data_IF_030647203165
#
_entry.id   IF_030647203165
#
_cell.length_a   1.000
_cell.length_b   1.000
_cell.length_c   1.000
_cell.angle_alpha   90.00
_cell.angle_beta   90.00
_cell.angle_gamma   90.00
#
_symmetry.space_group_name_H-M   'P 1'
#
loop_
_entity.id
_entity.type
_entity.pdbx_description
1 polymer ?
#
# COMPACT_ATOMS: atom_id res chain seq x y z
N UNK A 1 -27.92 -7.23 -59.18
CA UNK A 1 -27.51 -8.41 -58.78
C UNK A 1 -26.34 -8.08 -57.78
N UNK A 2 -26.11 -8.24 -57.14
CA UNK A 2 -25.35 -7.45 -55.51
C UNK A 2 -24.62 -8.79 -55.61
N UNK A 3 -23.66 -9.38 -55.86
CA UNK A 3 -22.67 -10.03 -55.22
C UNK A 3 -22.43 -10.31 -54.06
N UNK A 4 -22.68 -10.92 -53.22
CA UNK A 4 -22.05 -11.15 -51.68
C UNK A 4 -21.24 -12.10 -52.15
N UNK A 5 -19.72 -11.69 -51.91
CA UNK A 5 -18.96 -12.34 -51.93
C UNK A 5 -18.81 -12.89 -50.50
N UNK A 6 -19.09 -13.93 -49.96
CA UNK A 6 -18.58 -14.22 -48.91
C UNK A 6 -17.03 -14.47 -48.76
N UNK A 7 -16.67 -13.08 -47.92
CA UNK A 7 -15.38 -13.53 -47.30
C UNK A 7 -15.48 -14.51 -46.37
N UNK A 8 -14.66 -15.72 -46.56
CA UNK A 8 -14.11 -16.52 -45.69
C UNK A 8 -13.12 -15.85 -45.47
N UNK A 9 -13.21 -15.34 -43.92
CA UNK A 9 -11.93 -15.18 -43.13
C UNK A 9 -11.47 -16.00 -42.83
N UNK A 10 -10.52 -16.69 -43.87
CA UNK A 10 -9.11 -17.38 -43.49
C UNK A 10 -8.36 -16.62 -42.25
N UNK A 11 -8.91 -17.36 -40.94
CA UNK A 11 -8.14 -17.00 -39.88
C UNK A 11 -6.68 -17.45 -40.02
N UNK A 12 -5.62 -16.48 -40.60
CA UNK A 12 -4.46 -16.28 -40.62
C UNK A 12 -3.69 -17.18 -39.46
N UNK A 13 -3.31 -18.42 -39.34
CA UNK A 13 -2.31 -18.89 -38.51
C UNK A 13 -1.44 -18.29 -37.73
N UNK A 14 -1.44 -17.16 -37.89
CA UNK A 14 -0.57 -15.61 -36.63
C UNK A 14 -1.31 -15.20 -35.85
N UNK A 15 -2.66 -15.71 -35.53
CA UNK A 15 -2.85 -15.61 -34.16
C UNK A 15 -3.54 -17.19 -33.09
N UNK A 16 -2.18 -17.56 -33.52
CA UNK A 16 -2.08 -19.08 -32.72
C UNK A 16 -2.26 -18.75 -31.48
N UNK A 17 -3.57 -19.24 -30.45
CA UNK A 17 -4.17 -19.92 -29.42
C UNK A 17 -2.91 -20.56 -28.44
N UNK A 18 -2.62 -19.91 -27.57
CA UNK A 18 -1.53 -20.64 -26.71
C UNK A 18 -2.86 -21.27 -25.39
N UNK A 19 -2.31 -22.47 -25.07
CA UNK A 19 -2.86 -22.95 -23.95
C UNK A 19 -2.64 -22.54 -22.23
N UNK A 20 -3.16 -21.88 -21.83
CA UNK A 20 -2.79 -21.71 -20.11
C UNK A 20 -3.39 -22.35 -19.50
N UNK A 21 -2.63 -23.45 -19.02
CA UNK A 21 -3.02 -24.48 -17.93
C UNK A 21 -2.94 -23.79 -16.18
N UNK A 22 -3.51 -23.76 -15.55
CA UNK A 22 -3.19 -23.83 -13.91
C UNK A 22 -3.06 -25.12 -13.23
N UNK A 23 -1.79 -25.53 -12.42
CA UNK A 23 -1.35 -26.12 -12.08
C UNK A 23 -2.03 -26.78 -10.57
N UNK A 24 -3.21 -25.71 -10.30
CA UNK A 24 -3.68 -25.78 -8.67
C UNK A 24 -5.06 -26.62 -9.33
N UNK A 25 -5.58 -26.10 -10.35
CA UNK A 25 -7.35 -26.60 -10.75
C UNK A 25 -7.16 -27.52 -12.59
N UNK A 26 -6.05 -27.34 -12.67
CA UNK A 26 -5.99 -27.94 -13.91
C UNK A 26 -6.43 -27.28 -15.15
N UNK A 27 -7.51 -25.98 -14.86
CA UNK A 27 -8.28 -25.50 -15.63
C UNK A 27 -7.13 -25.11 -17.19
N UNK A 28 -7.75 -25.11 -18.18
CA UNK A 28 -7.34 -24.62 -19.46
C UNK A 28 -8.08 -23.10 -20.04
N UNK A 29 -7.33 -22.19 -20.68
CA UNK A 29 -7.83 -21.05 -20.73
C UNK A 29 -7.27 -20.88 -21.56
N UNK A 30 -7.76 -20.47 -22.92
CA UNK A 30 -7.35 -19.69 -24.10
C UNK A 30 -6.55 -18.73 -23.85
N UNK A 31 -5.62 -18.12 -24.46
CA UNK A 31 -4.73 -16.67 -24.71
C UNK A 31 -4.21 -16.40 -26.01
N UNK A 32 -3.85 -15.10 -26.25
CA UNK A 32 -3.54 -14.75 -27.29
C UNK A 32 -2.29 -14.74 -27.47
N UNK A 33 -1.17 -14.79 -28.17
CA UNK A 33 -0.05 -14.86 -28.16
C UNK A 33 0.39 -13.37 -28.53
N UNK A 34 -0.36 -12.76 -28.64
CA UNK A 34 -0.33 -10.96 -28.77
C UNK A 34 -0.14 -10.27 -27.44
N UNK A 35 -1.69 -10.89 -27.24
CA UNK A 35 -1.92 -10.37 -25.68
C UNK A 35 -0.98 -10.50 -24.64
N UNK A 36 -0.63 -11.46 -24.64
CA UNK A 36 0.72 -12.30 -23.11
C UNK A 36 1.78 -11.49 -23.67
N UNK A 37 2.52 -11.01 -24.72
CA UNK A 37 3.27 -10.68 -24.99
C UNK A 37 3.31 -8.56 -24.08
N UNK A 38 2.34 -8.10 -23.43
CA UNK A 38 1.58 -7.37 -22.98
C UNK A 38 2.73 -7.14 -21.33
N UNK A 39 3.34 -8.35 -20.86
CA UNK A 39 3.94 -8.91 -19.91
C UNK A 39 5.10 -9.12 -20.44
N UNK A 40 6.46 -8.50 -19.71
CA UNK A 40 7.83 -8.78 -19.95
C UNK A 40 8.19 -9.84 -19.74
N UNK A 41 7.51 -10.88 -18.89
CA UNK A 41 8.03 -12.31 -18.45
C UNK A 41 7.33 -12.81 -19.74
N UNK A 42 6.37 -12.50 -19.74
CA UNK A 42 6.11 -13.72 -21.13
C UNK A 42 6.63 -13.50 -22.60
N UNK A 43 6.97 -11.86 -22.77
CA UNK A 43 7.82 -11.43 -23.92
C UNK A 43 9.30 -12.90 -24.10
N UNK A 44 9.93 -11.89 -22.44
CA UNK A 44 11.25 -13.15 -22.67
C UNK A 44 11.34 -14.37 -22.61
N UNK A 45 9.99 -14.93 -22.51
CA UNK A 45 9.69 -16.71 -21.91
C UNK A 45 9.58 -16.76 -23.65
N UNK A 46 8.73 -16.12 -24.24
CA UNK A 46 8.49 -16.47 -26.03
C UNK A 46 9.59 -16.02 -26.84
N UNK A 47 10.59 -15.08 -26.25
CA UNK A 47 11.51 -15.11 -27.24
C UNK A 47 13.07 -16.02 -27.08
N UNK A 48 12.81 -16.89 -25.65
CA UNK A 48 13.69 -18.05 -25.57
C UNK A 48 12.93 -19.51 -26.42
N UNK A 49 11.91 -19.32 -26.94
CA UNK A 49 11.26 -20.82 -27.71
C UNK A 49 10.83 -20.82 -28.63
N UNK A 50 10.94 -22.07 -29.35
CA UNK A 50 10.69 -21.81 -30.94
C UNK A 50 9.50 -21.77 -31.12
N UNK A 51 9.22 -20.64 -32.36
CA UNK A 51 7.72 -20.55 -32.96
C UNK A 51 6.76 -21.26 -33.66
N UNK A 52 7.50 -22.59 -33.58
CA UNK A 52 6.15 -23.90 -34.43
C UNK A 52 6.18 -24.72 -33.29
N UNK A 53 6.27 -24.32 -31.99
CA UNK A 53 5.89 -25.15 -31.00
C UNK A 53 4.37 -24.77 -30.59
N UNK A 54 3.28 -25.55 -30.26
CA UNK A 54 1.99 -24.78 -29.55
C UNK A 54 2.17 -24.89 -27.95
N UNK A 55 2.96 -24.21 -27.27
CA UNK A 55 3.18 -23.88 -26.54
C UNK A 55 1.59 -24.23 -25.41
N UNK A 56 1.99 -25.15 -24.17
CA UNK A 56 1.34 -25.34 -23.21
C UNK A 56 1.89 -24.74 -22.19
N UNK A 57 1.33 -23.23 -21.65
CA UNK A 57 2.14 -22.30 -20.21
C UNK A 57 1.54 -22.79 -19.60
N UNK A 58 2.18 -23.56 -18.43
CA UNK A 58 1.66 -23.87 -16.87
C UNK A 58 1.97 -22.80 -16.13
N UNK A 59 1.14 -22.08 -15.68
CA UNK A 59 1.10 -21.11 -13.96
C UNK A 59 0.57 -21.72 -12.72
N UNK A 60 1.26 -21.59 -12.06
CA UNK A 60 1.22 -21.81 -10.59
C UNK A 60 0.02 -20.73 -10.04
N UNK A 61 -0.91 -20.66 -10.79
CA UNK A 61 -2.35 -19.71 -10.21
C UNK A 61 -3.39 -21.16 -10.49
N UNK A 62 -4.37 -20.50 -9.32
CA UNK A 62 -6.02 -20.98 -9.80
C UNK A 62 -6.40 -20.55 -11.17
N UNK A 63 -7.27 -20.66 -11.40
CA UNK A 63 -8.10 -20.63 -12.88
C UNK A 63 -8.61 -19.36 -13.26
N UNK A 64 -9.22 -19.44 -11.31
CA UNK A 64 -9.85 -17.84 -11.58
C UNK A 64 -8.64 -16.58 -11.80
N UNK A 65 -7.70 -16.72 -11.05
CA UNK A 65 -6.44 -15.98 -11.35
C UNK A 65 -6.09 -15.55 -12.24
N UNK A 66 -5.84 -16.90 -13.61
CA UNK A 66 -5.21 -16.88 -15.03
C UNK A 66 -6.38 -16.16 -15.57
N UNK A 67 -7.47 -16.74 -15.30
CA UNK A 67 -8.69 -15.65 -16.12
C UNK A 67 -8.71 -14.21 -15.59
N UNK A 68 -8.59 -13.68 -14.62
CA UNK A 68 -8.02 -12.74 -14.20
C UNK A 68 -7.19 -11.66 -14.94
N UNK A 69 -5.70 -12.56 -14.87
CA UNK A 69 -4.33 -11.82 -15.73
C UNK A 69 -4.66 -11.96 -17.09
N UNK A 70 -5.64 -12.90 -17.86
CA UNK A 70 -5.76 -12.69 -18.98
C UNK A 70 -6.74 -11.69 -19.63
N UNK A 71 -7.51 -11.66 -18.82
CA UNK A 71 -8.24 -10.54 -18.90
C UNK A 71 -7.86 -8.83 -19.59
N UNK A 72 -6.82 -9.20 -18.23
CA UNK A 72 -6.04 -7.71 -17.89
C UNK A 72 -5.07 -7.65 -19.05
N UNK A 73 -4.41 -8.71 -19.71
CA UNK A 73 -3.68 -8.32 -20.71
C UNK A 73 -4.17 -8.49 -22.15
N UNK A 74 -5.43 -8.75 -21.65
CA UNK A 74 -6.08 -8.81 -23.38
C UNK A 74 -6.86 -7.36 -23.44
N UNK A 75 -7.71 -7.31 -22.78
CA UNK A 75 -8.50 -5.71 -21.98
C UNK A 75 -7.95 -4.83 -21.05
N UNK A 76 -6.91 -4.51 -21.43
CA UNK A 76 -6.18 -3.47 -19.92
C UNK A 76 -7.41 -2.53 -19.76
N UNK A 77 -7.92 -2.31 -18.41
CA UNK A 77 -9.19 -0.88 -17.66
C UNK A 77 -8.90 -0.02 -18.14
N UNK A 78 -9.45 1.03 -18.54
CA UNK A 78 -9.54 1.99 -19.25
C UNK A 78 -9.06 2.81 -17.79
N UNK A 79 -8.09 4.13 -17.95
CA UNK A 79 -8.27 5.24 -16.87
C UNK A 79 -9.40 5.11 -16.61
N UNK A 80 -9.35 5.69 -14.78
CA UNK A 80 -11.10 6.17 -14.17
C UNK A 80 -10.75 7.69 -15.16
N UNK A 81 -12.09 7.75 -15.58
CA UNK A 81 -12.58 9.18 -16.12
C UNK A 81 -13.93 9.31 -15.07
N UNK A 82 -14.69 9.09 -14.43
CA UNK A 82 -15.22 9.28 -13.62
C UNK A 82 -15.76 8.11 -12.24
N UNK A 83 -15.64 8.91 -10.63
CA UNK A 83 -15.67 8.24 -9.49
C UNK A 83 -17.20 7.72 -9.71
N UNK A 84 -17.72 6.86 -10.84
CA UNK A 84 -19.12 5.88 -10.76
C UNK A 84 -19.33 5.25 -9.13
N UNK A 85 -20.61 5.20 -9.22
CA UNK A 85 -20.85 4.41 -7.53
C UNK A 85 -20.59 2.75 -7.81
N UNK A 86 -19.88 2.38 -8.71
CA UNK A 86 -19.96 0.92 -9.02
C UNK A 86 -19.35 0.16 -7.95
N UNK A 87 -20.07 -1.02 -8.15
CA UNK A 87 -19.78 -1.86 -6.68
C UNK A 87 -19.03 -2.43 -5.95
N UNK A 88 -19.57 -2.72 -4.71
CA UNK A 88 -18.45 -2.73 -3.63
C UNK A 88 -17.53 -4.41 -3.76
N UNK A 89 -18.00 -5.44 -5.00
CA UNK A 89 -17.34 -6.53 -5.21
C UNK A 89 -16.56 -6.26 -5.37
N UNK A 90 -16.13 -4.98 -6.22
CA UNK A 90 -14.63 -4.97 -7.55
C UNK A 90 -13.86 -4.80 -6.28
N UNK A 91 -14.03 -4.30 -5.29
CA UNK A 91 -13.03 -3.80 -4.53
C UNK A 91 -11.75 -5.12 -4.30
N UNK A 92 -12.19 -5.85 -3.87
CA UNK A 92 -11.69 -7.41 -3.90
C UNK A 92 -10.70 -7.60 -5.28
N UNK A 93 -11.73 -8.00 -6.05
CA UNK A 93 -10.80 -8.21 -7.15
C UNK A 93 -9.96 -7.11 -7.74
N UNK A 94 -9.87 -5.56 -7.61
CA UNK A 94 -9.13 -5.00 -8.00
C UNK A 94 -7.68 -5.23 -7.50
N UNK A 95 -7.97 -5.45 -5.64
CA UNK A 95 -6.68 -5.99 -4.65
C UNK A 95 -5.63 -7.06 -5.66
N UNK A 96 -6.67 -8.05 -6.29
CA UNK A 96 -6.11 -9.06 -6.72
C UNK A 96 -5.59 -9.21 -8.42
N UNK A 97 -5.80 -7.90 -8.59
CA UNK A 97 -5.38 -7.35 -10.51
C UNK A 97 -4.07 -6.81 -10.35
N UNK A 98 -3.76 -5.98 -8.84
CA UNK A 98 -2.59 -5.18 -9.08
C UNK A 98 -1.60 -6.23 -8.53
N UNK A 99 -1.95 -7.11 -7.65
CA UNK A 99 -0.62 -8.73 -7.22
C UNK A 99 -0.22 -9.35 -8.05
N UNK A 100 -1.12 -9.49 -8.98
CA UNK A 100 -1.02 -10.09 -10.82
C UNK A 100 -0.11 -9.64 -11.22
N UNK A 101 -1.01 -8.01 -11.70
CA UNK A 101 0.05 -7.38 -12.46
C UNK A 101 1.53 -6.87 -12.07
N UNK A 102 1.55 -6.56 -10.80
CA UNK A 102 3.23 -6.87 -10.34
C UNK A 102 3.81 -8.37 -11.01
N UNK A 103 3.54 -9.43 -10.25
CA UNK A 103 4.18 -10.63 -10.23
C UNK A 103 4.76 -11.09 -11.90
N UNK A 104 3.77 -10.67 -12.81
CA UNK A 104 3.89 -10.84 -14.01
C UNK A 104 4.58 -9.58 -14.72
N UNK A 105 4.93 -8.42 -14.32
CA UNK A 105 4.92 -7.30 -14.77
C UNK A 105 4.72 -6.72 -16.18
N UNK A 106 3.17 -7.16 -15.94
CA UNK A 106 2.22 -5.95 -17.23
C UNK A 106 2.14 -5.29 -16.86
N UNK A 107 2.38 -4.63 -18.44
CA UNK A 107 2.46 -3.20 -19.10
C UNK A 107 0.97 -2.18 -18.23
N UNK A 108 0.13 -2.64 -17.34
CA UNK A 108 -0.68 -2.35 -17.32
C UNK A 108 -0.73 -1.55 -15.04
N UNK A 109 0.40 -1.91 -14.69
CA UNK A 109 0.22 -1.73 -13.26
C UNK A 109 0.43 -0.16 -13.15
N UNK A 110 0.57 0.83 -14.35
CA UNK A 110 0.15 2.36 -14.35
C UNK A 110 -0.79 2.53 -14.19
N UNK A 111 -1.59 2.03 -15.07
CA UNK A 111 -2.95 2.81 -14.85
C UNK A 111 -3.49 2.14 -14.13
N UNK A 112 -4.03 0.66 -13.16
CA UNK A 112 -3.91 0.17 -12.10
C UNK A 112 -3.60 1.16 -10.70
N UNK A 113 -2.55 1.65 -10.93
CA UNK A 113 -1.60 2.42 -9.70
C UNK A 113 -2.25 3.58 -9.78
N UNK A 114 -3.07 4.33 -11.04
CA UNK A 114 -3.79 5.33 -10.87
C UNK A 114 -5.25 5.20 -10.44
N UNK A 115 -5.63 4.13 -11.10
CA UNK A 115 -6.62 3.52 -10.40
C UNK A 115 -6.81 3.58 -9.25
N UNK A 116 -5.96 3.03 -8.09
CA UNK A 116 -6.01 2.89 -6.88
C UNK A 116 -5.83 4.26 -6.15
N UNK A 117 -4.81 5.27 -6.69
CA UNK A 117 -5.05 6.39 -6.29
C UNK A 117 -6.55 6.70 -6.45
N UNK A 118 -7.49 7.26 -7.60
CA UNK A 118 -8.33 7.79 -7.72
C UNK A 118 -10.03 7.19 -6.63
N UNK A 119 -9.35 6.24 -5.83
CA UNK A 119 -9.86 5.63 -4.88
C UNK A 119 -8.96 5.91 -3.61
N UNK A 120 -8.24 6.74 -3.47
CA UNK A 120 -7.64 6.67 -2.47
C UNK A 120 -8.58 7.44 -1.34
N UNK A 121 -10.17 8.03 -1.43
CA UNK A 121 -10.55 8.66 -0.58
C UNK A 121 -11.41 8.02 -0.28
N UNK A 122 -11.89 6.81 -0.94
CA UNK A 122 -13.37 6.27 -0.93
C UNK A 122 -12.72 4.70 0.26
N UNK A 123 -11.78 4.20 -0.47
CA UNK A 123 -11.23 2.71 0.17
C UNK A 123 -9.49 3.43 0.83
N UNK A 124 -9.50 4.69 1.38
CA UNK A 124 -8.54 4.53 2.36
C UNK A 124 -7.46 4.09 3.02
N UNK A 125 -8.47 3.61 4.01
CA UNK A 125 -7.53 2.27 4.73
C UNK A 125 -7.05 1.03 3.79
N UNK A 126 -7.81 0.41 2.82
CA UNK A 126 -7.38 -0.96 1.76
C UNK A 126 -6.59 0.00 1.04
N UNK A 127 -6.59 0.83 0.58
CA UNK A 127 -5.28 1.40 -0.55
C UNK A 127 -4.02 1.95 0.34
N UNK A 128 -4.21 1.98 1.36
CA UNK A 128 -3.14 2.40 2.20
C UNK A 128 -2.37 0.90 3.11
N UNK A 129 -2.94 -0.03 2.89
CA UNK A 129 -2.53 -1.38 4.11
C UNK A 129 -1.62 -1.76 2.41
N UNK A 130 -2.34 -2.08 1.00
CA UNK A 130 -2.07 -2.08 -0.05
C UNK A 130 -0.71 -1.35 -0.31
N UNK A 131 -0.63 -0.38 -0.22
CA UNK A 131 0.33 0.72 -0.88
C UNK A 131 1.01 0.27 0.09
N UNK A 132 1.30 -0.20 1.32
CA UNK A 132 2.48 -0.63 2.90
C UNK A 132 2.83 -1.62 1.88
N UNK A 133 2.30 -2.71 1.59
CA UNK A 133 2.67 -4.14 1.33
C UNK A 133 3.88 -3.80 0.00
N UNK A 134 3.13 -3.15 -0.89
CA UNK A 134 4.00 -2.79 -2.44
C UNK A 134 5.08 -1.92 -2.00
N UNK A 135 4.96 -1.48 -0.84
CA UNK A 135 6.78 -0.07 -1.07
C UNK A 135 6.30 1.47 -1.52
N UNK A 136 5.03 1.07 -1.96
CA UNK A 136 4.27 2.30 -2.73
C UNK A 136 4.61 3.95 -2.11
N UNK A 137 5.36 4.27 -0.96
CA UNK A 137 5.07 5.46 -0.22
C UNK A 137 4.62 6.37 -1.09
N UNK A 138 4.56 6.52 -1.75
CA UNK A 138 3.68 7.73 -2.58
C UNK A 138 2.37 7.70 -2.17
N UNK A 139 1.64 6.78 -2.70
CA UNK A 139 0.35 6.34 -2.61
C UNK A 139 -0.28 6.11 -1.48
N UNK A 140 0.97 5.45 0.07
CA UNK A 140 0.71 5.32 1.05
C UNK A 140 0.66 6.68 1.94
N UNK A 141 1.31 7.44 1.63
CA UNK A 141 1.56 9.25 1.93
C UNK A 141 -0.03 9.66 1.53
N UNK A 142 -0.63 9.13 0.03
CA UNK A 142 -1.69 10.03 -0.27
C UNK A 142 -3.52 9.60 0.40
N UNK A 143 -3.22 7.84 0.79
CA UNK A 143 -4.43 7.66 0.99
C UNK A 143 -4.45 7.59 2.12
N UNK A 144 -2.95 7.95 3.07
CA UNK A 144 -3.71 8.16 4.60
C UNK A 144 -3.86 9.35 4.84
N UNK A 145 -3.70 10.32 3.89
CA UNK A 145 -4.68 11.67 4.27
C UNK A 145 -6.05 11.36 4.65
N UNK A 146 -6.48 10.44 3.67
CA UNK A 146 -8.12 10.16 4.21
C UNK A 146 -8.48 8.84 5.18
N UNK A 147 -7.23 8.50 5.36
CA UNK A 147 -7.74 7.19 6.69
C UNK A 147 -8.47 8.38 7.94
N UNK A 148 -9.33 7.09 8.50
CA UNK A 148 -10.08 7.59 9.50
C UNK A 148 -9.26 7.42 10.94
N UNK A 149 -9.33 8.30 11.97
CA UNK A 149 -8.71 7.44 13.38
C UNK A 149 -8.99 6.05 13.53
N UNK A 150 -7.65 5.61 13.85
CA UNK A 150 -7.48 4.40 14.15
C UNK A 150 -8.89 3.77 15.01
N UNK A 151 -9.12 4.55 16.18
CA UNK A 151 -9.76 4.18 16.91
C UNK A 151 -11.21 3.81 15.99
N UNK A 152 -11.59 3.88 15.44
CA UNK A 152 -12.70 4.05 14.23
C UNK A 152 -12.82 2.46 13.33
N UNK A 153 -11.71 1.85 13.35
CA UNK A 153 -11.70 0.47 12.41
C UNK A 153 -12.04 -0.33 13.59
N UNK A 154 -12.44 -1.24 13.06
CA UNK A 154 -12.72 -2.88 13.64
C UNK A 154 -11.65 -3.61 13.80
N UNK A 155 -11.01 -4.31 14.87
CA UNK A 155 -10.36 -5.54 15.50
C UNK A 155 -9.65 -6.22 14.25
N UNK A 156 -11.09 -6.73 12.98
CA UNK A 156 -10.94 -7.16 11.78
C UNK A 156 -9.80 -6.80 11.01
N UNK A 157 -10.60 -5.40 10.66
CA UNK A 157 -9.62 -4.18 10.03
C UNK A 157 -8.46 -3.92 10.15
N UNK A 158 -8.07 -3.66 11.58
CA UNK A 158 -6.96 -3.38 12.40
C UNK A 158 -5.59 -4.53 12.06
N UNK A 159 -6.07 -5.59 11.82
CA UNK A 159 -5.14 -7.09 12.11
C UNK A 159 -4.88 -7.24 10.38
N UNK A 160 -6.38 -6.86 9.63
CA UNK A 160 -5.15 -6.69 8.13
C UNK A 160 -4.51 -6.06 7.80
N UNK A 161 -3.23 -5.22 8.46
CA UNK A 161 -2.60 -4.34 8.38
C UNK A 161 -1.48 -5.37 8.20
N UNK A 162 -0.47 -5.08 7.57
CA UNK A 162 0.56 -6.38 7.02
C UNK A 162 1.58 -6.56 8.34
N UNK A 163 1.78 -5.57 8.98
CA UNK A 163 2.49 -5.79 10.27
C UNK A 163 2.48 -4.15 11.35
N UNK A 164 3.12 -4.61 12.48
CA UNK A 164 2.60 -3.57 13.94
C UNK A 164 3.62 -2.21 13.11
N UNK A 165 4.56 -2.33 12.38
CA UNK A 165 5.24 -1.13 12.36
C UNK A 165 4.30 -0.16 10.92
N UNK A 166 3.14 -1.01 10.26
CA UNK A 166 2.41 0.02 9.44
C UNK A 166 1.47 0.89 10.14
N UNK A 167 1.14 0.04 11.27
CA UNK A 167 0.20 0.42 12.38
C UNK A 167 0.71 1.67 13.11
N UNK A 168 1.84 1.52 13.76
CA UNK A 168 2.52 2.13 14.41
C UNK A 168 2.62 3.81 13.43
N UNK A 169 3.26 3.20 12.24
CA UNK A 169 3.39 4.61 11.16
C UNK A 169 2.02 5.19 10.84
N UNK A 170 1.27 4.73 10.45
CA UNK A 170 -0.66 5.13 10.39
C UNK A 170 -0.63 5.61 11.91
N UNK A 171 -0.39 5.23 13.32
CA UNK A 171 -0.88 6.15 14.60
C UNK A 171 -0.70 7.28 14.27
N UNK A 172 1.59 7.34 14.26
CA UNK A 172 2.01 8.71 14.25
C UNK A 172 1.32 9.24 13.17
N UNK A 173 1.26 9.32 11.98
CA UNK A 173 0.84 10.42 10.97
C UNK A 173 -0.16 11.01 11.89
N UNK A 174 -1.73 10.19 12.34
CA UNK A 174 -2.81 10.87 12.80
C UNK A 174 -2.94 11.64 13.87
N UNK A 175 -1.40 11.12 14.82
CA UNK A 175 -0.97 11.96 15.97
C UNK A 175 -0.59 13.97 15.35
N UNK A 176 0.31 13.27 14.52
CA UNK A 176 1.26 14.47 13.99
C UNK A 176 0.13 15.59 13.34
N UNK A 177 -1.05 14.84 12.49
CA UNK A 177 -1.69 16.00 12.16
C UNK A 177 -3.04 16.96 13.25
N UNK A 178 -3.25 15.72 14.04
CA UNK A 178 -3.84 15.97 15.48
C UNK A 178 -3.52 17.02 15.85
N UNK A 179 -1.88 17.57 15.65
CA UNK A 179 -1.03 18.10 16.59
C UNK A 179 -1.19 19.64 15.04
N UNK A 180 -0.95 19.23 14.53
CA UNK A 180 -0.66 20.22 13.34
C UNK A 180 -1.79 21.18 13.15
N UNK A 181 -3.01 19.83 13.31
CA UNK A 181 -4.49 20.71 13.09
C UNK A 181 -5.04 22.05 14.56
N UNK A 182 -4.12 21.42 15.50
CA UNK A 182 -4.72 22.07 16.88
C UNK A 182 -3.50 23.36 17.01
N UNK A 183 -2.43 23.51 16.48
CA UNK A 183 -1.24 24.39 16.48
C UNK A 183 -1.62 25.84 15.90
N UNK A 184 -2.46 25.64 14.74
CA UNK A 184 -3.17 26.78 13.99
C UNK A 184 -4.18 27.59 14.56
N UNK A 185 -4.69 27.25 15.62
CA UNK A 185 -5.37 28.20 17.08
C UNK A 185 -4.90 28.80 17.72
N UNK A 186 -3.90 29.01 17.20
CA UNK A 186 -2.99 29.89 18.60
C UNK A 186 -2.57 31.08 18.23
N UNK A 187 -2.86 31.51 16.61
CA UNK A 187 -2.85 33.14 16.35
C UNK A 187 -3.95 34.56 16.21
N UNK A 188 -4.66 34.28 16.70
CA UNK A 188 -5.20 35.21 17.75
C UNK A 188 -6.07 34.71 18.64
N UNK A 189 -6.02 34.95 20.40
CA UNK A 189 -7.09 35.13 20.78
C UNK A 189 -7.31 33.63 21.51
N UNK A 190 -7.13 32.76 21.66
CA UNK A 190 -7.95 31.42 22.38
C UNK A 190 -7.41 31.40 23.90
N UNK A 191 -8.24 31.43 24.80
CA UNK A 191 -8.42 31.27 26.11
C UNK A 191 -7.64 29.92 26.64
N UNK A 192 -6.47 30.15 27.60
CA UNK A 192 -5.59 28.80 28.16
C UNK A 192 -6.42 27.76 28.43
N UNK A 193 -7.46 26.81 28.17
CA UNK A 193 -7.88 25.90 28.83
C UNK A 193 -7.92 24.55 28.42
N UNK A 194 -6.79 23.54 27.13
CA UNK A 194 -7.18 22.34 27.10
C UNK A 194 -6.13 21.54 27.67
N UNK A 195 -5.79 20.81 28.48
CA UNK A 195 -5.00 19.90 28.94
C UNK A 195 -4.72 18.84 27.55
N UNK A 196 -3.70 18.24 26.57
CA UNK A 196 -3.70 17.26 26.14
C UNK A 196 -3.36 16.45 27.33
N UNK A 197 -3.82 15.23 27.94
CA UNK A 197 -3.39 14.35 28.47
C UNK A 197 -2.96 13.52 27.23
N UNK A 198 -1.64 13.09 26.85
CA UNK A 198 -0.58 12.09 26.44
C UNK A 198 -1.22 10.74 27.79
N UNK A 199 -1.51 10.06 27.59
CA UNK A 199 -2.63 8.65 27.98
C UNK A 199 -0.73 8.17 27.49
N UNK A 200 -0.05 6.65 28.37
CA UNK A 200 0.92 6.21 28.10
C UNK A 200 0.53 4.88 27.34
N UNK A 201 1.08 5.31 26.10
CA UNK A 201 0.84 4.11 24.74
C UNK A 201 2.06 4.07 24.94
N UNK A 202 2.45 2.35 25.29
CA UNK A 202 3.54 1.96 25.91
C UNK A 202 4.26 2.00 24.09
N UNK A 203 5.89 1.94 24.42
CA UNK A 203 6.73 2.09 23.77
C UNK A 203 7.35 0.77 24.03
N UNK A 204 6.93 -0.17 23.12
CA UNK A 204 7.97 -1.38 22.86
C UNK A 204 8.51 -1.00 21.66
N UNK A 205 9.76 0.35 22.05
CA UNK A 205 10.71 0.51 21.12
C UNK A 205 12.01 -0.22 21.70
N UNK A 206 12.19 -1.05 21.64
CA UNK A 206 13.48 -1.76 21.87
C UNK A 206 14.73 -0.30 21.53
N UNK A 207 15.02 0.02 22.74
CA UNK A 207 15.67 1.33 23.13
C UNK A 207 17.26 0.89 22.56
N UNK A 208 17.61 1.34 21.49
CA UNK A 208 18.90 1.68 21.11
C UNK A 208 19.36 2.37 22.03
N UNK A 209 21.01 1.89 22.18
CA UNK A 209 21.48 2.43 23.18
C UNK A 209 21.95 4.33 23.53
N UNK A 210 21.34 4.38 22.76
CA UNK A 210 21.45 6.42 22.02
C UNK A 210 20.54 7.11 22.96
N UNK A 211 21.42 7.91 23.52
CA UNK A 211 21.09 9.08 24.59
C UNK A 211 20.26 9.62 23.81
N UNK A 212 18.74 9.74 23.84
CA UNK A 212 18.02 10.37 23.19
C UNK A 212 17.34 11.64 23.67
N UNK A 213 17.63 12.16 24.83
CA UNK A 213 17.65 12.97 25.54
C UNK A 213 18.85 14.12 25.14
N UNK A 214 20.43 13.63 24.96
CA UNK A 214 21.55 13.99 24.37
C UNK A 214 21.12 14.52 23.03
N UNK A 215 20.46 14.15 22.17
CA UNK A 215 20.14 14.06 20.91
C UNK A 215 19.23 14.93 20.36
N UNK A 216 18.37 15.26 21.67
CA UNK A 216 17.00 16.10 21.60
C UNK A 216 17.61 17.54 22.07
N UNK A 217 18.52 17.60 23.14
CA UNK A 217 18.98 18.61 23.57
C UNK A 217 20.10 19.58 22.80
N UNK A 218 20.79 18.74 21.75
CA UNK A 218 21.89 19.13 20.72
C UNK A 218 21.35 19.42 19.38
N UNK A 219 20.13 19.15 18.91
CA UNK A 219 19.13 19.65 17.95
C UNK A 219 19.20 21.01 18.38
N UNK A 220 19.69 21.84 17.68
CA UNK A 220 19.26 23.54 17.74
C UNK A 220 17.53 24.02 17.53
N UNK A 221 16.94 23.81 18.37
CA UNK A 221 15.15 24.21 18.57
C UNK A 221 14.96 25.66 17.68
N UNK A 222 14.66 25.66 16.67
CA UNK A 222 14.62 26.70 15.91
C UNK A 222 13.33 27.70 15.93
N UNK A 223 13.14 28.01 17.10
CA UNK A 223 11.77 29.22 17.36
C UNK A 223 12.17 29.78 18.13
N UNK A 224 11.96 31.32 17.89
CA UNK A 224 12.17 32.60 18.63
C UNK A 224 10.72 32.41 19.92
N UNK A 225 10.74 31.79 19.98
CA UNK A 225 9.22 31.98 21.07
C UNK A 225 9.89 31.38 22.71
N UNK A 226 9.96 32.31 23.58
CA UNK A 226 10.35 31.79 25.12
C UNK A 226 9.42 30.73 25.42
N UNK A 227 7.97 30.58 25.28
CA UNK A 227 7.59 29.51 26.30
C UNK A 227 7.65 28.45 25.52
N UNK A 228 7.80 28.29 24.46
CA UNK A 228 7.92 26.94 23.30
C UNK A 228 9.57 26.21 23.57
N UNK A 229 10.14 27.66 23.87
CA UNK A 229 11.95 26.90 24.36
C UNK A 229 11.87 26.31 25.84
N UNK A 230 11.27 27.23 26.88
CA UNK A 230 11.12 26.73 27.82
C UNK A 230 10.16 25.51 28.42
N UNK A 231 9.30 25.12 27.31
CA UNK A 231 8.48 23.70 27.33
C UNK A 231 9.30 22.45 26.58
N UNK A 232 10.04 22.94 25.28
CA UNK A 232 11.30 21.79 25.20
C UNK A 232 11.84 21.45 26.33
N UNK A 233 12.37 22.29 26.71
CA UNK A 233 13.68 21.95 28.20
C UNK A 233 12.91 21.03 28.82
N UNK A 234 11.70 21.57 29.62
CA UNK A 234 10.83 20.66 30.48
C UNK A 234 11.02 19.22 30.07
N UNK A 235 10.62 18.94 28.58
CA UNK A 235 10.41 18.16 28.22
C UNK A 235 11.71 17.23 28.30
N UNK A 236 12.83 17.89 27.52
CA UNK A 236 13.94 16.81 27.56
C UNK A 236 14.32 16.85 28.84
N UNK A 237 14.21 17.62 29.19
CA UNK A 237 14.46 16.97 31.59
C UNK A 237 13.52 15.89 31.67
N UNK A 238 12.63 15.96 31.44
CA UNK A 238 11.65 14.78 31.69
C UNK A 238 12.37 13.58 31.21
N UNK A 239 12.65 13.40 29.71
CA UNK A 239 12.95 12.15 29.03
C UNK A 239 14.36 11.78 29.53
N UNK A 240 15.34 12.88 30.25
CA UNK A 240 16.22 12.82 30.83
C UNK A 240 16.18 12.00 32.24
N UNK A 241 15.14 12.33 32.93
CA UNK A 241 14.94 11.84 34.13
C UNK A 241 14.37 10.64 33.88
N UNK A 242 13.29 10.13 33.09
CA UNK A 242 12.68 8.59 32.68
C UNK A 242 14.02 7.52 32.41
N UNK A 243 15.53 8.29 31.23
CA UNK A 243 16.31 7.34 30.92
C UNK A 243 17.35 6.72 32.28
N UNK A 244 17.17 8.18 33.10
CA UNK A 244 18.37 7.46 33.87
C UNK A 244 17.65 6.64 35.38
N UNK A 245 15.95 6.70 35.33
CA UNK A 245 15.33 5.62 36.02
C UNK A 245 14.82 4.36 35.41
N UNK A 246 15.39 3.88 34.04
CA UNK A 246 15.03 3.19 33.78
C UNK A 246 16.28 1.58 34.31
N UNK A 247 15.65 0.82 34.59
CA UNK A 247 16.43 -0.22 34.91
C UNK A 247 17.49 -0.61 33.27
N UNK A 248 18.94 -0.29 33.19
CA UNK A 248 19.58 -0.55 32.35
C UNK A 248 19.96 -2.08 31.79
N UNK A 249 19.64 -2.89 33.14
CA UNK A 249 20.49 -4.21 32.91
C UNK A 249 19.59 -5.33 33.94
N UNK A 250 19.66 -6.33 33.59
CA UNK A 250 18.53 -7.51 34.23
C UNK A 250 19.88 -7.35 35.97
N UNK A 251 20.83 -7.24 36.00
CA UNK A 251 21.26 -7.64 37.25
C UNK A 251 20.98 -6.50 38.56
N UNK A 252 20.38 -5.47 38.09
CA UNK A 252 19.64 -4.27 38.68
C UNK A 252 18.30 -5.18 39.35
N UNK A 253 17.87 -6.06 38.86
CA UNK A 253 16.11 -6.42 39.78
C UNK A 253 17.14 -7.47 41.17
N UNK A 254 16.27 -6.67 41.46
CA UNK A 254 16.55 -8.07 43.29
C UNK A 254 16.59 -9.07 42.72
N UNK A 255 16.82 -10.14 43.02
CA UNK A 255 16.59 -11.54 43.42
C UNK A 255 15.55 -11.70 44.74
N UNK A 256 14.55 -11.43 44.28
CA UNK A 256 13.44 -11.62 45.36
C UNK A 256 13.32 -13.41 45.43
#
# INVERSE_FOLDING_TARGET
MIKDEDQDASISPAEAEIGVRSTQDGARLPAKRAALRNSDVFADMFAMCDPSATPVLDLDESGEHIALLLRLLHEPPAPPTVLGEEEVEERSSRLQKTLLADKYLVNVADALREQLRAHCAEDAFAVYTLACEHREDSMAAEASQFVRPLARYTEAEVAALPNARVCHRLAALQDSRRVRSSQCCSRRTCSPTVRLRLGPIFMDLEISDTDIAGEMDAAVYPTGCEVCSAAWHRAVAMIAYKSRKAIRRTDQLGNE
#
